data_IF_712971738083
#
_entry.id   IF_712971738083
#
_cell.length_a   1.000
_cell.length_b   1.000
_cell.length_c   1.000
_cell.angle_alpha   90.00
_cell.angle_beta   90.00
_cell.angle_gamma   90.00
#
_symmetry.space_group_name_H-M   'P 1'
#
loop_
_entity.id
_entity.type
_entity.pdbx_description
1 polymer ?
#
# COMPACT_ATOMS: atom_id res chain seq x y z
N UNK A 1 -6.35 4.11 -14.51
CA UNK A 1 -5.59 5.74 -13.62
C UNK A 1 -4.97 6.64 -14.88
N UNK A 2 -5.46 8.04 -14.53
CA UNK A 2 -4.66 9.07 -15.27
C UNK A 2 -3.36 8.96 -14.82
N UNK A 3 -2.43 8.52 -15.44
CA UNK A 3 -1.13 8.89 -15.36
C UNK A 3 -0.52 10.12 -14.94
N UNK A 4 0.25 10.56 -13.98
CA UNK A 4 1.55 11.62 -13.95
C UNK A 4 1.70 12.23 -15.50
N UNK A 5 1.27 13.36 -15.65
CA UNK A 5 1.18 13.65 -16.69
C UNK A 5 2.37 14.26 -17.11
N UNK A 6 3.47 13.17 -18.16
CA UNK A 6 4.78 13.06 -18.97
C UNK A 6 4.27 14.60 -20.07
N UNK A 7 5.37 15.57 -19.31
CA UNK A 7 5.30 16.87 -20.80
C UNK A 7 6.73 17.57 -21.07
N UNK A 8 6.67 17.99 -21.95
CA UNK A 8 7.57 18.98 -22.39
C UNK A 8 8.07 20.27 -21.04
N UNK A 9 8.73 19.66 -19.85
CA UNK A 9 8.63 20.49 -18.89
C UNK A 9 8.70 20.12 -17.46
N UNK A 10 7.70 18.54 -17.67
CA UNK A 10 7.42 18.31 -16.26
C UNK A 10 8.73 17.62 -15.75
N UNK A 11 9.98 17.85 -15.41
CA UNK A 11 10.73 17.00 -14.66
C UNK A 11 11.15 17.21 -13.50
N UNK A 12 10.20 17.83 -12.64
CA UNK A 12 9.98 17.62 -11.21
C UNK A 12 8.28 17.91 -10.59
N UNK A 13 8.20 16.42 -10.76
CA UNK A 13 7.37 15.90 -9.38
C UNK A 13 7.68 16.15 -8.29
N UNK A 14 8.98 16.34 -8.62
CA UNK A 14 10.07 16.55 -6.89
C UNK A 14 10.37 18.00 -7.20
N UNK A 15 10.64 18.79 -5.99
CA UNK A 15 11.91 19.29 -6.03
C UNK A 15 13.46 19.31 -4.94
N UNK A 16 13.25 18.65 -5.38
CA UNK A 16 14.33 17.87 -4.82
C UNK A 16 14.55 15.94 -5.30
N UNK A 17 15.79 15.42 -5.46
CA UNK A 17 16.26 14.09 -5.29
C UNK A 17 15.88 13.11 -3.90
N UNK A 18 15.59 13.81 -3.19
CA UNK A 18 15.37 13.02 -1.79
C UNK A 18 13.33 13.53 -1.68
N UNK A 19 13.02 14.04 -2.14
CA UNK A 19 11.31 14.01 -2.56
C UNK A 19 10.72 13.07 -4.15
N UNK A 20 11.76 13.10 -4.83
CA UNK A 20 11.74 12.11 -5.83
C UNK A 20 11.66 10.57 -5.26
N UNK A 21 12.56 10.76 -4.58
CA UNK A 21 12.77 9.10 -4.10
C UNK A 21 11.58 9.18 -3.44
N UNK A 22 11.41 9.63 -2.00
CA UNK A 22 10.17 9.48 -1.43
C UNK A 22 8.84 9.74 -2.19
N UNK A 23 8.63 10.03 -3.38
CA UNK A 23 7.39 9.96 -3.70
C UNK A 23 7.09 8.96 -5.00
N UNK A 24 8.90 8.55 -5.68
CA UNK A 24 8.70 7.18 -5.88
C UNK A 24 8.07 5.56 -4.87
N UNK A 25 8.61 5.42 -3.99
CA UNK A 25 8.35 5.11 -2.72
C UNK A 25 7.07 4.65 -2.57
N UNK A 26 6.45 6.15 -2.41
CA UNK A 26 4.67 6.18 -1.83
C UNK A 26 3.91 5.91 -3.14
N UNK A 27 4.50 6.17 -4.38
CA UNK A 27 3.48 5.55 -5.80
C UNK A 27 3.73 4.49 -6.05
N UNK A 28 5.16 3.61 -5.48
CA UNK A 28 5.08 2.59 -5.54
C UNK A 28 4.55 1.47 -5.24
N UNK A 29 4.28 1.79 -3.88
CA UNK A 29 3.48 1.35 -2.78
C UNK A 29 1.81 1.13 -3.03
N UNK A 30 1.67 2.47 -3.24
CA UNK A 30 0.32 2.79 -3.71
C UNK A 30 0.12 1.89 -5.11
N UNK A 31 0.69 1.92 -6.17
CA UNK A 31 0.32 0.91 -6.99
C UNK A 31 0.52 -0.75 -7.19
N UNK A 32 1.44 -1.03 -6.32
CA UNK A 32 1.21 -2.72 -5.59
C UNK A 32 0.07 -2.86 -4.99
N UNK A 33 -0.30 -2.14 -4.07
CA UNK A 33 -1.76 -2.24 -3.39
C UNK A 33 -3.00 -2.13 -3.98
N UNK A 34 -2.91 -1.22 -4.90
CA UNK A 34 -4.09 -1.58 -6.32
C UNK A 34 -4.08 -2.10 -7.40
N UNK A 35 -2.83 -3.15 -7.42
CA UNK A 35 -2.81 -4.21 -8.16
C UNK A 35 -3.29 -5.33 -7.66
N UNK A 36 -2.72 -5.39 -6.36
CA UNK A 36 -4.04 -6.33 -5.57
C UNK A 36 -5.25 -6.26 -4.54
N UNK A 37 -6.04 -5.62 -5.75
CA UNK A 37 -7.18 -4.80 -4.73
C UNK A 37 -7.16 -5.01 -3.60
N UNK A 38 -6.60 -4.16 -3.01
CA UNK A 38 -6.21 -3.70 -1.70
C UNK A 38 -6.00 -2.04 -1.87
N UNK A 39 -7.03 -1.45 -0.62
CA UNK A 39 -7.31 0.17 -0.17
C UNK A 39 -6.03 0.29 0.45
N UNK A 40 -5.40 1.08 -0.06
CA UNK A 40 -3.99 1.28 -0.04
C UNK A 40 -3.84 2.09 1.09
N UNK A 41 -4.91 2.81 1.43
CA UNK A 41 -5.01 3.97 3.10
C UNK A 41 -5.30 2.96 4.23
N UNK A 42 -5.90 2.08 4.29
CA UNK A 42 -6.37 1.24 4.93
C UNK A 42 -5.26 -0.25 5.49
N UNK A 43 -4.59 -0.63 4.59
CA UNK A 43 -3.18 -0.95 4.53
C UNK A 43 -2.15 -0.44 5.27
N UNK A 44 -2.20 0.52 4.93
CA UNK A 44 -1.19 1.41 5.30
C UNK A 44 -1.19 1.47 6.92
N UNK A 45 -2.38 1.95 7.05
CA UNK A 45 -2.37 2.37 8.17
C UNK A 45 -2.84 1.61 9.59
N UNK A 46 -2.97 -0.05 9.11
CA UNK A 46 -3.13 -1.23 9.53
C UNK A 46 -1.40 -1.52 9.72
N UNK A 47 -0.20 -1.56 9.16
CA UNK A 47 0.76 -1.92 9.21
C UNK A 47 1.84 -0.92 9.55
N UNK A 48 0.82 0.43 9.45
CA UNK A 48 1.83 1.26 10.83
C UNK A 48 1.79 1.03 11.84
N UNK A 49 0.29 0.65 12.40
CA UNK A 49 -0.17 0.32 13.75
C UNK A 49 0.60 -1.33 14.13
N UNK A 50 0.64 -1.88 13.39
CA UNK A 50 1.47 -3.24 13.85
C UNK A 50 2.78 -3.49 13.64
N UNK A 51 3.77 -2.89 12.71
CA UNK A 51 5.16 -3.05 12.12
C UNK A 51 5.98 -3.00 13.46
N UNK A 52 5.93 -2.40 14.35
CA UNK A 52 6.76 -1.91 15.71
C UNK A 52 6.74 -3.12 16.30
N UNK A 53 5.39 -4.10 16.42
CA UNK A 53 5.23 -5.02 17.45
C UNK A 53 5.64 -6.30 17.04
N UNK A 54 5.88 -6.08 15.41
CA UNK A 54 6.13 -7.53 14.81
C UNK A 54 7.69 -7.83 14.41
N UNK A 55 7.61 -8.95 14.48
CA UNK A 55 9.36 -9.58 14.67
C UNK A 55 9.85 -9.83 13.62
N UNK A 56 10.94 -9.45 12.41
CA UNK A 56 11.37 -9.81 11.33
C UNK A 56 10.68 -10.38 10.47
N UNK A 57 11.15 -11.87 10.61
CA UNK A 57 10.62 -13.07 10.11
C UNK A 57 8.83 -13.05 9.78
N UNK A 58 8.05 -12.68 10.86
CA UNK A 58 6.84 -12.03 10.54
C UNK A 58 6.56 -11.07 9.45
N UNK A 59 7.18 -10.38 9.23
CA UNK A 59 7.03 -9.00 8.49
C UNK A 59 6.46 -9.61 7.01
N UNK A 60 6.36 -10.63 6.69
CA UNK A 60 5.98 -11.18 5.02
C UNK A 60 3.73 -11.33 5.35
N UNK A 61 3.44 -11.30 6.58
CA UNK A 61 2.03 -11.38 6.74
C UNK A 61 1.99 -9.64 6.27
N UNK A 62 2.45 -8.40 6.66
CA UNK A 62 1.89 -7.55 6.32
C UNK A 62 1.95 -7.12 4.55
N UNK A 63 2.18 -7.64 4.05
CA UNK A 63 1.81 -7.83 2.45
C UNK A 63 0.95 -7.37 2.32
N UNK A 64 0.38 -6.67 0.64
CA UNK A 64 -1.05 -7.00 0.54
C UNK A 64 -1.65 -7.82 0.14
N UNK A 65 -1.23 -8.81 -0.03
CA UNK A 65 -1.86 -10.02 -0.40
C UNK A 65 -2.23 -11.16 0.92
N UNK A 66 -1.07 -10.89 1.52
CA UNK A 66 -1.43 -11.74 2.55
C UNK A 66 -2.20 -10.92 3.86
N UNK A 67 -2.39 -9.86 3.77
CA UNK A 67 -3.10 -8.21 4.70
C UNK A 67 -4.43 -9.08 4.48
N UNK A 68 -5.05 -9.25 3.02
CA UNK A 68 -6.22 -9.35 2.62
C UNK A 68 -6.62 -10.41 2.73
N UNK A 69 -6.23 -11.92 3.11
CA UNK A 69 -6.27 -12.83 2.89
C UNK A 69 -6.67 -13.20 5.11
N UNK A 70 -5.98 -12.46 5.46
CA UNK A 70 -5.75 -12.13 6.81
C UNK A 70 -7.09 -11.58 7.19
N UNK A 71 -7.89 -10.84 6.64
CA UNK A 71 -9.03 -10.09 7.01
C UNK A 71 -9.96 -10.43 6.47
N UNK A 72 -10.25 -11.15 5.33
CA UNK A 72 -10.87 -12.16 4.99
C UNK A 72 -10.93 -13.23 5.75
N UNK A 73 -10.26 -14.00 6.74
CA UNK A 73 -10.52 -15.16 7.76
C UNK A 73 -11.10 -14.59 8.62
N UNK A 74 -10.44 -13.01 9.20
CA UNK A 74 -11.11 -12.57 10.48
C UNK A 74 -12.47 -12.49 10.29
N UNK A 75 -12.84 -12.32 9.06
CA UNK A 75 -14.39 -11.78 9.05
C UNK A 75 -15.52 -12.98 9.43
N UNK A 76 -16.21 -12.47 10.32
CA UNK A 76 -17.31 -13.75 10.74
C UNK A 76 -18.58 -13.81 9.99
N UNK A 77 -18.15 -15.17 9.43
CA UNK A 77 -19.38 -15.76 8.21
C UNK A 77 -20.96 -15.65 8.77
N UNK A 78 -21.37 -14.86 8.77
CA UNK A 78 -22.43 -14.17 9.37
C UNK A 78 -22.40 -12.84 8.39
N UNK A 79 -22.02 -12.08 7.85
CA UNK A 79 -21.83 -10.97 7.00
C UNK A 79 -21.61 -11.04 5.27
N UNK A 80 -21.73 -12.56 5.21
CA UNK A 80 -21.88 -12.92 3.75
C UNK A 80 -23.28 -13.76 3.08
N UNK A 81 -24.14 -13.57 3.91
CA UNK A 81 -25.58 -13.48 3.95
C UNK A 81 -26.41 -12.59 3.71
N UNK A 82 -26.65 -11.79 3.12
CA UNK A 82 -27.52 -10.51 3.21
C UNK A 82 -27.72 -10.17 1.70
#
# INVERSE_FOLDING_TARGET
MRGIALGRRNWTFAGSQRGADRAAIMLTMIATCRLNDVDPKAWLADVLARIADLPAPRLYELLPWEWKLQRQADKPADQQAA
#
